data_IF_098810879592
#
_entry.id   IF_098810879592
#
_cell.length_a   1.000
_cell.length_b   1.000
_cell.length_c   1.000
_cell.angle_alpha   90.00
_cell.angle_beta   90.00
_cell.angle_gamma   90.00
#
_symmetry.space_group_name_H-M   'P 1'
#
loop_
_entity.id
_entity.type
_entity.pdbx_description
1 polymer ?
#
# COMPACT_ATOMS: atom_id res chain seq x y z
N UNK A 1 -52.39 -11.89 41.67
CA UNK A 1 -51.39 -12.43 40.68
C UNK A 1 -50.47 -11.53 39.53
N UNK A 2 -49.59 -10.95 39.87
CA UNK A 2 -48.91 -9.76 39.53
C UNK A 2 -47.96 -10.34 38.37
N UNK A 3 -48.39 -9.63 37.12
CA UNK A 3 -47.86 -10.02 35.51
C UNK A 3 -46.33 -9.53 36.13
N UNK A 4 -45.33 -10.28 35.64
CA UNK A 4 -43.81 -9.58 35.65
C UNK A 4 -44.02 -9.34 34.00
N UNK A 5 -43.71 -7.71 34.24
CA UNK A 5 -43.72 -7.30 32.60
C UNK A 5 -42.26 -7.73 32.35
N UNK A 6 -41.47 -8.67 31.75
CA UNK A 6 -40.04 -8.62 31.01
C UNK A 6 -39.79 -7.19 30.15
N UNK A 7 -39.58 -6.53 30.71
CA UNK A 7 -38.53 -5.45 29.76
C UNK A 7 -37.36 -6.47 29.27
N UNK A 8 -37.80 -6.75 27.56
CA UNK A 8 -36.54 -7.11 26.91
C UNK A 8 -35.97 -5.41 26.63
N UNK A 9 -34.67 -5.35 27.25
CA UNK A 9 -33.42 -4.23 26.78
C UNK A 9 -33.06 -4.83 25.52
N UNK A 10 -33.76 -4.40 24.70
CA UNK A 10 -32.89 -4.82 23.52
C UNK A 10 -31.66 -3.83 23.41
N UNK A 11 -30.29 -4.82 23.49
CA UNK A 11 -29.12 -3.92 23.34
C UNK A 11 -28.78 -4.09 22.06
N UNK A 12 -28.38 -2.58 22.52
CA UNK A 12 -27.70 -2.42 20.43
C UNK A 12 -25.95 -2.85 20.55
N UNK A 13 -25.21 -3.26 19.44
CA UNK A 13 -23.96 -3.59 19.46
C UNK A 13 -23.69 -2.42 18.24
N UNK A 14 -22.86 -1.57 18.89
CA UNK A 14 -21.95 -0.78 17.93
C UNK A 14 -20.59 -1.34 18.21
N UNK A 15 -19.88 -0.96 16.82
CA UNK A 15 -18.53 -1.48 16.65
C UNK A 15 -18.01 -0.18 16.67
N UNK A 16 -16.69 -0.49 17.76
CA UNK A 16 -15.79 0.49 17.84
C UNK A 16 -14.59 0.06 17.35
N UNK A 17 -14.05 1.61 16.72
CA UNK A 17 -12.85 0.89 16.10
C UNK A 17 -11.70 2.42 16.32
N UNK A 18 -10.74 1.87 16.00
CA UNK A 18 -9.66 2.91 16.30
C UNK A 18 -8.94 3.51 14.36
N UNK A 19 -8.38 4.22 14.06
CA UNK A 19 -7.76 5.06 13.18
C UNK A 19 -7.57 3.65 11.91
N UNK A 20 -7.03 3.00 12.66
CA UNK A 20 -6.57 1.38 11.35
C UNK A 20 -7.53 0.96 11.23
N UNK A 21 -8.89 1.09 11.12
CA UNK A 21 -10.55 0.71 11.09
C UNK A 21 -10.47 -1.17 11.38
N UNK A 22 -9.60 -1.25 12.98
CA UNK A 22 -10.06 -2.45 13.08
C UNK A 22 -10.77 -1.99 14.39
N UNK A 23 -11.72 -3.02 14.55
CA UNK A 23 -13.33 -2.70 15.55
C UNK A 23 -13.58 -3.82 16.32
N UNK A 24 -13.87 -3.64 17.30
CA UNK A 24 -14.39 -4.28 18.67
C UNK A 24 -16.02 -4.39 18.53
N UNK A 25 -17.13 -4.92 18.99
CA UNK A 25 -18.29 -4.82 19.43
C UNK A 25 -18.28 -4.40 20.92
N UNK A 26 -19.46 -3.84 20.89
CA UNK A 26 -19.69 -3.10 22.13
C UNK A 26 -21.38 -2.57 22.70
N UNK A 27 -21.67 -3.29 23.66
CA UNK A 27 -22.92 -3.13 24.02
C UNK A 27 -23.51 -2.12 24.66
N UNK A 28 -24.03 -0.96 23.80
CA UNK A 28 -25.04 -0.04 24.43
C UNK A 28 -26.63 -0.01 24.77
N UNK A 29 -27.24 0.08 25.99
CA UNK A 29 -28.27 0.26 26.31
C UNK A 29 -29.46 1.14 25.50
N UNK A 30 -29.44 1.96 25.25
CA UNK A 30 -30.28 2.76 24.10
C UNK A 30 -29.28 3.30 22.96
N UNK A 31 -29.89 2.79 21.84
CA UNK A 31 -28.79 3.64 20.20
C UNK A 31 -28.79 5.11 20.34
N UNK A 32 -29.65 5.74 20.92
CA UNK A 32 -29.52 7.69 20.86
C UNK A 32 -28.87 8.07 21.81
N UNK A 33 -27.67 8.19 21.77
CA UNK A 33 -26.37 8.54 22.34
C UNK A 33 -25.53 9.82 21.87
N UNK A 34 -25.01 10.70 22.86
CA UNK A 34 -24.23 11.41 22.58
C UNK A 34 -22.47 10.82 22.57
N UNK A 35 -21.80 11.62 21.41
CA UNK A 35 -20.39 11.86 21.40
C UNK A 35 -19.58 11.33 22.93
N UNK A 36 -19.81 11.54 23.93
CA UNK A 36 -19.39 11.79 25.38
C UNK A 36 -19.89 10.21 25.54
N UNK A 37 -21.13 10.14 25.48
CA UNK A 37 -21.76 8.33 25.96
C UNK A 37 -20.50 7.14 25.15
N UNK A 38 -20.77 7.57 24.20
CA UNK A 38 -19.65 6.64 23.34
C UNK A 38 -18.64 6.70 23.89
N UNK A 39 -17.31 7.61 23.88
CA UNK A 39 -16.10 7.88 24.36
C UNK A 39 -15.69 7.21 25.69
N UNK A 40 -16.77 7.61 26.76
CA UNK A 40 -17.03 6.89 27.97
C UNK A 40 -17.26 5.45 27.98
N UNK A 41 -18.05 5.12 27.31
CA UNK A 41 -18.58 2.68 26.82
C UNK A 41 -17.17 2.73 26.46
N UNK A 42 -16.06 3.58 25.63
CA UNK A 42 -15.25 2.74 25.00
C UNK A 42 -14.05 3.30 25.87
N UNK A 43 -14.31 3.56 26.70
CA UNK A 43 -12.91 4.11 27.95
C UNK A 43 -12.00 4.92 27.76
N UNK A 44 -12.58 5.71 27.03
CA UNK A 44 -11.43 6.99 26.17
C UNK A 44 -11.63 8.08 27.02
N UNK A 45 -10.30 8.24 27.45
CA UNK A 45 -10.14 9.18 28.96
C UNK A 45 -9.00 10.06 28.97
N UNK A 46 -8.50 11.35 28.96
CA UNK A 46 -10.29 12.39 29.08
C UNK A 46 -11.09 12.31 28.02
N UNK A 47 -12.24 12.49 27.97
CA UNK A 47 -13.51 12.33 26.99
C UNK A 47 -12.63 13.84 26.15
N UNK A 48 -12.58 15.17 26.30
CA UNK A 48 -12.19 15.86 25.68
C UNK A 48 -11.19 15.79 24.98
N UNK A 49 -10.06 15.27 25.17
CA UNK A 49 -8.94 14.78 24.27
C UNK A 49 -9.35 13.58 22.94
N UNK A 50 -10.58 13.18 22.88
CA UNK A 50 -10.78 12.32 21.78
C UNK A 50 -12.19 12.97 20.93
N UNK A 51 -11.96 12.19 19.65
CA UNK A 51 -13.58 12.36 18.52
C UNK A 51 -13.82 11.23 18.20
N UNK A 52 -15.17 11.15 18.04
CA UNK A 52 -15.81 9.76 17.65
C UNK A 52 -16.40 10.23 16.53
N UNK A 53 -16.08 9.65 14.92
CA UNK A 53 -16.87 9.75 14.04
C UNK A 53 -17.62 8.40 14.00
N UNK A 54 -18.82 8.62 13.28
CA UNK A 54 -19.53 7.47 12.80
C UNK A 54 -19.00 7.48 11.47
N UNK A 55 -19.56 6.00 10.85
CA UNK A 55 -19.59 5.64 9.73
C UNK A 55 -20.28 5.16 9.12
N UNK A 56 -21.43 5.87 8.01
CA UNK A 56 -22.67 5.62 7.58
C UNK A 56 -22.76 4.90 6.23
N UNK A 57 -23.88 4.43 6.55
CA UNK A 57 -23.87 3.06 5.25
C UNK A 57 -23.46 3.32 4.11
N UNK A 58 -23.24 4.55 3.80
CA UNK A 58 -22.86 5.05 2.14
C UNK A 58 -21.24 5.36 2.01
N UNK A 59 -21.12 4.91 3.70
CA UNK A 59 -19.23 4.86 3.71
C UNK A 59 -19.15 6.61 3.89
N UNK A 60 -20.23 7.61 4.34
CA UNK A 60 -19.84 8.99 4.95
C UNK A 60 -19.31 8.59 5.84
N UNK A 61 -18.73 9.99 6.18
CA UNK A 61 -18.24 10.30 7.97
C UNK A 61 -18.65 11.32 8.42
N UNK A 62 -19.41 10.82 9.75
CA UNK A 62 -20.24 12.00 10.34
C UNK A 62 -19.38 11.97 11.92
N UNK A 63 -18.95 13.24 12.54
CA UNK A 63 -18.31 13.70 13.51
C UNK A 63 -19.88 13.64 14.81
N UNK A 64 -19.42 12.97 15.82
CA UNK A 64 -20.25 13.09 16.79
C UNK A 64 -19.78 13.68 17.93
N UNK A 65 -20.75 14.97 18.15
CA UNK A 65 -20.57 16.04 19.13
C UNK A 65 -20.97 15.52 20.12
N UNK A 66 -20.08 15.79 21.22
CA UNK A 66 -19.88 15.63 22.76
C UNK A 66 -21.53 15.43 23.85
N UNK A 67 -22.42 16.40 22.95
CA UNK A 67 -23.25 16.65 23.89
C UNK A 67 -24.71 16.97 22.73
N UNK A 68 -24.81 16.31 21.89
CA UNK A 68 -25.67 16.11 20.55
C UNK A 68 -26.04 14.91 20.72
N UNK A 69 -27.37 14.07 20.60
CA UNK A 69 -28.06 13.05 20.40
C UNK A 69 -28.00 12.84 19.19
N UNK A 70 -27.47 11.88 18.80
CA UNK A 70 -27.64 10.91 17.57
C UNK A 70 -27.98 9.57 17.42
N UNK A 71 -28.79 9.38 16.56
CA UNK A 71 -29.65 8.06 16.64
C UNK A 71 -28.90 6.85 15.85
N UNK A 72 -28.39 6.32 16.08
CA UNK A 72 -27.34 5.53 15.64
C UNK A 72 -27.79 4.55 14.94
N UNK A 73 -29.30 3.32 15.30
CA UNK A 73 -29.84 2.72 14.68
C UNK A 73 -31.04 3.57 13.35
N UNK A 74 -31.41 4.49 13.82
CA UNK A 74 -32.09 5.25 12.80
C UNK A 74 -31.03 5.39 11.72
N UNK A 75 -30.01 5.88 11.91
CA UNK A 75 -28.98 6.49 10.66
C UNK A 75 -28.07 5.24 10.14
N UNK A 76 -27.90 3.89 10.70
CA UNK A 76 -27.50 2.85 10.25
C UNK A 76 -26.35 2.62 10.46
N UNK A 77 -26.12 3.68 11.24
CA UNK A 77 -24.41 3.70 12.07
C UNK A 77 -24.02 2.91 13.05
N UNK A 78 -23.80 1.82 12.15
CA UNK A 78 -23.19 0.82 13.43
C UNK A 78 -21.61 0.68 13.69
N UNK A 79 -21.00 1.61 13.22
CA UNK A 79 -19.69 1.66 13.32
C UNK A 79 -19.33 3.01 13.78
N UNK A 80 -18.10 3.33 14.77
CA UNK A 80 -18.01 4.62 15.53
C UNK A 80 -16.65 4.32 15.35
N UNK A 81 -15.66 5.43 14.73
CA UNK A 81 -14.01 5.11 14.73
C UNK A 81 -13.61 5.97 15.98
N UNK A 82 -12.86 6.01 16.79
CA UNK A 82 -12.40 7.16 17.88
C UNK A 82 -10.75 7.18 17.88
N UNK A 83 -10.87 8.43 17.65
CA UNK A 83 -9.26 9.43 17.68
C UNK A 83 -9.28 9.75 18.74
N UNK A 84 -7.85 9.60 19.52
CA UNK A 84 -7.08 10.67 20.25
C UNK A 84 -6.77 12.03 19.80
N UNK A 85 -7.76 12.74 19.39
CA UNK A 85 -7.27 14.30 18.81
C UNK A 85 -7.77 14.95 19.61
N UNK A 86 -7.08 16.74 19.35
CA UNK A 86 -8.09 18.07 18.87
C UNK A 86 -8.31 18.48 18.28
N UNK A 87 -7.98 18.16 16.82
CA UNK A 87 -8.49 18.45 15.68
C UNK A 87 -8.83 17.33 14.46
N UNK A 88 -8.79 18.18 13.05
CA UNK A 88 -9.72 17.12 12.63
C UNK A 88 -9.04 17.60 11.01
N UNK A 89 -8.89 17.01 10.02
CA UNK A 89 -8.05 16.70 9.07
C UNK A 89 -9.48 16.67 7.74
N UNK A 90 -9.45 17.92 6.71
CA UNK A 90 -10.35 17.88 5.25
C UNK A 90 -9.76 16.85 4.61
N UNK A 91 -10.63 16.14 4.23
CA UNK A 91 -9.63 15.40 2.55
C UNK A 91 -11.21 14.93 1.50
N UNK A 92 -10.76 15.06 0.23
CA UNK A 92 -12.06 14.49 -0.70
C UNK A 92 -11.48 13.61 -1.08
N UNK A 93 -12.99 12.53 -0.90
CA UNK A 93 -11.97 11.19 -1.76
C UNK A 93 -13.52 11.13 -2.71
N UNK A 94 -13.47 10.48 -4.00
CA UNK A 94 -14.54 10.15 -4.74
C UNK A 94 -15.35 11.37 -4.98
N UNK A 95 -14.88 12.59 -5.08
CA UNK A 95 -15.66 14.23 -5.13
C UNK A 95 -16.86 14.34 -3.75
N UNK A 96 -16.47 13.12 -2.60
CA UNK A 96 -17.12 13.22 -1.12
C UNK A 96 -16.11 14.44 0.00
N UNK A 97 -16.81 15.53 0.66
CA UNK A 97 -16.02 15.90 1.49
C UNK A 97 -15.91 14.58 2.54
N UNK A 98 -14.71 14.29 3.45
CA UNK A 98 -15.04 13.41 4.42
C UNK A 98 -13.84 14.16 5.63
N UNK A 99 -14.01 13.83 7.23
CA UNK A 99 -13.42 14.42 7.89
C UNK A 99 -12.76 13.34 8.43
N UNK A 100 -11.37 13.67 8.82
CA UNK A 100 -10.36 12.45 9.60
C UNK A 100 -9.77 13.10 10.93
N UNK A 101 -9.47 12.01 12.00
CA UNK A 101 -9.05 12.74 13.05
C UNK A 101 -8.00 12.69 13.35
N UNK A 102 -6.72 11.99 12.33
CA UNK A 102 -5.30 12.10 12.46
C UNK A 102 -4.74 12.90 11.75
N UNK A 103 -3.44 13.13 11.04
CA UNK A 103 -2.83 13.55 9.83
C UNK A 103 -3.15 13.01 8.73
N UNK A 104 -2.46 11.75 9.70
CA UNK A 104 -2.01 10.39 8.54
C UNK A 104 -2.98 9.46 8.41
N UNK A 105 -3.07 8.90 6.87
CA UNK A 105 -4.57 8.37 6.38
C UNK A 105 -3.62 7.20 5.75
N UNK A 106 -3.94 5.35 5.65
CA UNK A 106 -3.68 4.52 5.41
C UNK A 106 -4.24 4.16 3.91
N UNK A 107 -4.04 3.96 2.72
CA UNK A 107 -4.26 3.94 1.18
C UNK A 107 -5.51 2.58 1.72
N UNK A 108 -5.59 1.68 2.65
CA UNK A 108 -6.00 1.04 2.88
C UNK A 108 -7.61 1.55 3.45
N UNK A 109 -7.60 2.46 4.72
CA UNK A 109 -8.33 3.37 4.89
C UNK A 109 -9.11 4.02 4.18
N UNK A 110 -8.47 4.94 3.29
CA UNK A 110 -9.14 5.28 2.34
C UNK A 110 -10.16 4.64 1.27
N UNK A 111 -9.77 3.57 0.90
CA UNK A 111 -10.93 2.44 -0.11
C UNK A 111 -11.51 2.11 0.79
N UNK A 112 -11.77 2.14 2.24
CA UNK A 112 -12.54 1.61 3.36
C UNK A 112 -13.97 2.77 3.29
N UNK A 113 -13.19 3.52 3.38
CA UNK A 113 -14.03 5.33 3.65
C UNK A 113 -14.71 5.39 2.01
N UNK A 114 -14.11 5.18 0.85
CA UNK A 114 -14.45 5.14 -0.67
C UNK A 114 -15.81 4.26 -0.30
N UNK A 115 -15.90 3.18 0.40
CA UNK A 115 -17.09 2.04 -0.04
C UNK A 115 -16.37 1.01 -0.95
N UNK A 116 -15.53 1.33 -1.18
CA UNK A 116 -14.93 -0.12 -2.38
C UNK A 116 -14.07 -1.26 -1.58
N UNK A 117 -13.82 -2.23 -2.33
CA UNK A 117 -13.48 -3.37 -1.76
C UNK A 117 -11.92 -3.17 -2.13
N UNK A 118 -11.10 -3.14 -0.61
CA UNK A 118 -9.70 -2.69 -1.13
C UNK A 118 -8.72 -3.71 -1.90
N UNK A 119 -8.93 -5.00 -2.11
CA UNK A 119 -8.57 -5.98 -3.10
C UNK A 119 -8.73 -5.56 -4.84
N UNK A 120 -10.05 -4.91 -4.81
CA UNK A 120 -10.61 -5.05 -6.07
C UNK A 120 -10.42 -3.32 -6.82
N UNK A 121 -9.88 -3.01 -5.95
CA UNK A 121 -10.02 -1.20 -6.18
C UNK A 121 -8.56 -0.61 -5.78
N UNK A 122 -7.75 0.26 -6.46
CA UNK A 122 -6.80 1.28 -6.13
C UNK A 122 -7.32 2.49 -6.05
N UNK A 123 -6.89 3.28 -4.64
CA UNK A 123 -6.66 4.92 -4.38
C UNK A 123 -5.66 5.59 -5.19
N UNK A 124 -5.80 6.54 -5.68
CA UNK A 124 -5.03 8.28 -6.41
C UNK A 124 -5.00 9.17 -4.99
N UNK A 125 -4.03 9.47 -5.14
CA UNK A 125 -4.11 11.06 -5.12
C UNK A 125 -3.88 12.16 -6.16
N UNK A 126 -4.98 13.43 -6.29
CA UNK A 126 -5.01 14.41 -7.46
C UNK A 126 -3.34 14.97 -6.51
N UNK A 127 -2.88 15.10 -7.41
CA UNK A 127 -1.44 16.00 -7.70
C UNK A 127 -1.26 17.33 -8.26
N UNK A 128 -1.91 18.23 -8.07
CA UNK A 128 -2.12 19.70 -8.88
C UNK A 128 -0.65 19.84 -9.90
N UNK A 129 -0.62 19.55 -11.20
CA UNK A 129 0.07 19.43 -12.15
C UNK A 129 1.09 18.93 -12.46
N UNK A 130 0.97 17.82 -12.20
CA UNK A 130 1.69 16.49 -11.78
C UNK A 130 0.39 15.48 -12.20
N UNK A 131 1.17 13.70 -12.75
CA UNK A 131 0.23 12.86 -12.16
C UNK A 131 -0.16 12.57 -11.42
N UNK A 132 -1.05 11.91 -11.33
CA UNK A 132 -1.80 11.44 -9.37
C UNK A 132 -1.04 9.83 -9.59
N UNK A 133 -1.22 10.19 -7.68
CA UNK A 133 -0.07 9.24 -6.96
C UNK A 133 -0.79 7.87 -6.84
N UNK A 134 -0.70 6.98 -6.99
CA UNK A 134 -0.80 5.38 -6.58
C UNK A 134 -0.43 5.61 -5.02
N UNK A 135 -1.96 5.06 -4.39
CA UNK A 135 -1.53 5.57 -2.90
C UNK A 135 -1.86 3.58 -2.37
N UNK A 136 -0.25 2.53 -2.28
CA UNK A 136 -1.22 1.18 -1.82
C UNK A 136 -1.92 0.91 -0.08
N UNK A 137 -2.15 -0.15 -0.25
CA UNK A 137 -2.18 -0.01 0.82
C UNK A 137 -2.06 0.18 2.92
N UNK A 138 -0.83 0.10 2.71
CA UNK A 138 -0.02 0.46 3.46
C UNK A 138 0.95 2.14 3.81
N UNK A 139 0.58 2.59 2.69
CA UNK A 139 1.14 3.97 2.70
C UNK A 139 0.36 5.10 3.06
N UNK A 140 0.63 5.76 3.80
CA UNK A 140 0.92 6.57 4.80
C UNK A 140 0.77 8.17 3.96
N UNK A 141 -0.50 8.71 3.67
CA UNK A 141 -0.74 9.94 3.42
C UNK A 141 -0.97 11.21 4.19
N UNK A 142 -0.02 12.00 4.26
CA UNK A 142 -0.12 13.50 5.36
C UNK A 142 -1.39 14.06 4.95
N UNK A 143 -2.55 14.58 5.82
CA UNK A 143 -3.13 15.55 5.27
C UNK A 143 -3.36 16.55 6.21
N UNK A 144 -1.96 16.62 6.78
CA UNK A 144 -1.77 18.44 7.18
C UNK A 144 -0.98 18.99 6.26
N UNK A 145 -0.84 18.85 5.46
CA UNK A 145 -0.17 19.87 4.22
C UNK A 145 -1.13 20.73 3.43
N UNK A 146 -0.35 21.41 3.17
CA UNK A 146 -1.53 23.01 2.73
C UNK A 146 -2.05 23.07 1.77
N UNK A 147 -3.81 23.03 1.97
CA UNK A 147 -4.90 22.57 0.78
C UNK A 147 -5.98 21.65 1.09
N UNK A 148 -6.58 20.89 0.83
CA UNK A 148 -7.63 20.09 0.82
C UNK A 148 -6.59 19.01 0.00
N UNK A 149 -6.10 18.23 0.55
CA UNK A 149 -6.12 16.76 0.00
C UNK A 149 -7.17 16.37 -0.75
N UNK A 150 -7.21 15.39 -2.30
CA UNK A 150 -8.07 14.65 -2.79
C UNK A 150 -7.87 13.50 -3.39
N UNK A 151 -8.91 12.20 -3.42
CA UNK A 151 -8.32 11.02 -3.85
C UNK A 151 -9.63 11.14 -4.79
N UNK A 152 -9.36 9.33 -5.24
CA UNK A 152 -10.15 9.15 -6.39
C UNK A 152 -9.41 7.40 -6.72
N UNK A 153 -10.75 6.71 -6.33
CA UNK A 153 -10.87 5.01 -6.24
C UNK A 153 -11.31 4.76 -7.59
N UNK A 154 -10.52 4.13 -8.19
CA UNK A 154 -10.45 3.29 -9.66
C UNK A 154 -10.80 1.26 -9.29
N UNK A 155 -11.55 0.73 -10.42
CA UNK A 155 -11.16 -0.58 -10.23
C UNK A 155 -9.36 -1.24 -11.00
N UNK A 156 -8.92 -1.78 -10.02
CA UNK A 156 -7.87 -2.10 -10.53
C UNK A 156 -8.10 -2.82 -11.49
N UNK A 157 -7.15 -2.63 -12.53
CA UNK A 157 -7.30 -3.92 -13.81
C UNK A 157 -6.49 -4.68 -14.00
N UNK A 158 -7.65 -5.45 -13.06
CA UNK A 158 -7.17 -7.08 -12.96
C UNK A 158 -6.69 -7.79 -14.50
N UNK A 159 -5.44 -8.26 -14.85
CA UNK A 159 -4.85 -9.12 -15.38
C UNK A 159 -4.77 -10.11 -13.82
N UNK A 160 -5.12 -11.34 -13.76
CA UNK A 160 -5.06 -11.94 -12.66
C UNK A 160 -3.46 -12.10 -12.33
N UNK A 161 -3.65 -12.70 -10.85
CA UNK A 161 -2.20 -12.87 -10.17
C UNK A 161 -1.58 -11.83 -9.75
N UNK A 162 -1.36 -11.74 -8.00
CA UNK A 162 -0.55 -10.86 -7.33
C UNK A 162 -0.70 -9.51 -7.98
N UNK A 163 -1.28 -8.71 -7.53
CA UNK A 163 -0.47 -7.23 -7.59
C UNK A 163 0.94 -7.13 -8.02
N UNK A 164 1.05 -6.29 -9.44
CA UNK A 164 2.98 -6.43 -9.31
C UNK A 164 3.40 -5.73 -9.08
N UNK A 165 4.19 -5.73 -7.90
CA UNK A 165 5.71 -5.14 -7.22
C UNK A 165 6.17 -3.71 -8.47
N UNK A 166 5.75 -3.99 -9.78
CA UNK A 166 6.22 -3.07 -10.70
C UNK A 166 4.79 -2.02 -10.88
N UNK A 167 5.37 -0.92 -11.25
CA UNK A 167 4.14 0.28 -11.79
C UNK A 167 3.82 -0.41 -13.20
N UNK A 168 2.51 0.20 -13.32
CA UNK A 168 1.88 0.01 -14.31
C UNK A 168 3.19 0.28 -16.28
N UNK A 169 3.80 1.70 -15.72
CA UNK A 169 4.53 1.45 -17.02
C UNK A 169 5.73 0.88 -17.05
N UNK A 170 6.28 -0.10 -15.98
CA UNK A 170 6.99 -0.80 -16.35
C UNK A 170 6.61 -2.51 -16.33
N UNK A 171 5.49 -2.73 -16.05
CA UNK A 171 4.68 -3.69 -16.59
C UNK A 171 4.35 -3.89 -18.64
N UNK A 172 3.83 -2.60 -18.55
CA UNK A 172 3.97 -2.55 -20.27
C UNK A 172 5.05 -2.46 -20.88
N UNK A 173 6.37 -1.58 -20.14
CA UNK A 173 7.57 -1.82 -21.13
C UNK A 173 7.69 -3.70 -21.03
N UNK A 174 8.06 -4.20 -19.92
CA UNK A 174 8.36 -5.67 -19.62
C UNK A 174 7.39 -6.40 -20.92
N UNK A 175 5.92 -6.24 -20.90
CA UNK A 175 5.20 -7.15 -21.95
C UNK A 175 5.69 -6.32 -22.94
N UNK A 176 5.89 -5.23 -23.82
CA UNK A 176 6.06 -4.69 -24.63
C UNK A 176 7.45 -5.31 -25.58
N UNK A 177 8.02 -5.61 -24.73
CA UNK A 177 9.37 -6.54 -25.27
C UNK A 177 9.19 -7.82 -24.63
N UNK A 178 8.49 -8.34 -24.52
CA UNK A 178 8.48 -9.97 -24.67
C UNK A 178 9.07 -10.29 -22.95
N UNK A 179 9.64 -9.50 -22.16
CA UNK A 179 10.34 -10.30 -21.20
C UNK A 179 9.58 -10.63 -20.38
N UNK A 180 9.54 -12.14 -19.59
CA UNK A 180 8.94 -13.03 -18.54
C UNK A 180 9.47 -12.68 -17.74
N UNK A 181 8.93 -12.25 -16.56
CA UNK A 181 9.41 -12.25 -15.34
C UNK A 181 8.17 -12.72 -14.03
N UNK A 182 8.85 -13.26 -13.17
CA UNK A 182 8.25 -13.29 -11.45
C UNK A 182 8.79 -12.27 -9.92
N UNK A 183 7.37 -12.19 -9.61
CA UNK A 183 7.85 -11.45 -8.42
C UNK A 183 8.20 -12.44 -7.33
N UNK A 184 8.96 -12.15 -6.36
CA UNK A 184 8.91 -12.78 -5.36
C UNK A 184 9.46 -11.51 -3.65
N UNK A 185 9.31 -12.16 -2.54
CA UNK A 185 9.75 -11.33 -1.52
C UNK A 185 10.24 -12.45 -0.46
N UNK A 186 11.59 -12.10 0.03
CA UNK A 186 12.62 -12.75 0.88
C UNK A 186 12.64 -12.03 2.46
N UNK A 187 11.91 -11.96 3.32
CA UNK A 187 12.22 -11.13 4.82
C UNK A 187 11.97 -10.02 4.59
N UNK A 188 12.54 -8.89 4.68
CA UNK A 188 11.95 -7.51 4.21
C UNK A 188 12.03 -7.12 2.71
N UNK A 189 12.69 -8.15 1.96
CA UNK A 189 13.28 -7.76 0.27
C UNK A 189 12.15 -8.18 -0.82
N UNK A 190 12.04 -7.18 -1.69
CA UNK A 190 11.01 -7.21 -2.34
C UNK A 190 12.15 -7.29 -3.62
N UNK A 191 11.69 -8.04 -5.18
CA UNK A 191 12.16 -8.37 -5.85
C UNK A 191 11.52 -8.44 -6.82
N UNK A 192 11.82 -8.44 -8.68
CA UNK A 192 11.42 -9.42 -9.37
C UNK A 192 12.86 -10.11 -9.93
N UNK A 193 12.58 -11.28 -10.64
CA UNK A 193 13.38 -12.07 -11.49
C UNK A 193 12.78 -11.71 -12.72
N UNK A 194 14.11 -11.02 -13.44
CA UNK A 194 13.50 -11.51 -15.08
C UNK A 194 14.00 -13.06 -15.44
N UNK A 195 13.11 -13.52 -15.94
CA UNK A 195 13.65 -14.92 -16.87
C UNK A 195 13.77 -14.64 -18.21
N UNK A 196 15.20 -15.76 -17.87
CA UNK A 196 15.91 -16.19 -19.44
C UNK A 196 15.96 -15.21 -20.09
N UNK A 197 16.93 -14.15 -20.19
CA UNK A 197 17.40 -13.29 -20.68
C UNK A 197 18.61 -13.82 -21.28
N UNK A 198 18.56 -13.12 -22.40
CA UNK A 198 19.85 -14.07 -23.63
C UNK A 198 21.02 -13.16 -23.86
N UNK A 199 22.10 -14.17 -23.38
CA UNK A 199 23.41 -13.99 -23.24
C UNK A 199 24.17 -13.86 -24.55
N UNK A 200 25.08 -12.83 -24.82
CA UNK A 200 26.16 -12.78 -25.95
C UNK A 200 26.96 -14.23 -26.27
N UNK A 201 26.77 -14.92 -27.49
CA UNK A 201 26.85 -15.79 -28.02
C UNK A 201 28.51 -16.18 -27.59
N UNK A 202 28.80 -17.28 -27.19
CA UNK A 202 30.13 -17.78 -26.46
C UNK A 202 30.94 -16.55 -25.48
N UNK A 203 30.30 -15.58 -24.96
CA UNK A 203 30.35 -14.93 -24.12
C UNK A 203 30.82 -15.39 -22.64
N UNK A 204 30.00 -16.11 -22.09
CA UNK A 204 29.61 -16.67 -20.81
C UNK A 204 29.51 -18.36 -21.36
N UNK A 205 29.29 -18.67 -19.96
CA UNK A 205 29.51 -20.32 -19.44
C UNK A 205 27.89 -20.63 -19.86
N UNK A 206 26.88 -20.18 -19.90
CA UNK A 206 25.81 -19.94 -20.31
C UNK A 206 24.94 -18.95 -21.27
N UNK A 207 23.94 -19.38 -22.20
CA UNK A 207 23.55 -19.04 -22.98
C UNK A 207 22.63 -17.71 -23.02
N UNK A 208 21.85 -18.09 -21.56
CA UNK A 208 20.53 -17.48 -20.79
C UNK A 208 21.13 -17.11 -19.22
N UNK A 209 20.00 -16.87 -18.81
CA UNK A 209 20.43 -16.04 -17.18
C UNK A 209 19.20 -15.57 -16.90
N UNK A 210 19.02 -15.64 -15.81
CA UNK A 210 17.65 -15.33 -14.43
C UNK A 210 18.25 -14.18 -13.99
N UNK A 211 17.64 -12.97 -14.20
CA UNK A 211 18.21 -11.56 -13.24
C UNK A 211 17.15 -11.31 -12.24
N UNK A 212 17.69 -11.06 -11.04
CA UNK A 212 17.08 -10.74 -9.86
C UNK A 212 17.14 -9.09 -10.02
N UNK A 213 16.53 -8.49 -9.63
CA UNK A 213 16.53 -6.62 -9.39
C UNK A 213 15.52 -7.08 -8.10
N UNK A 214 16.54 -6.03 -6.90
CA UNK A 214 15.34 -5.96 -5.62
C UNK A 214 15.34 -4.90 -5.48
N UNK A 215 14.30 -4.72 -5.54
CA UNK A 215 13.22 -2.73 -5.22
C UNK A 215 13.42 -2.55 -4.15
N UNK A 216 14.01 -1.52 -3.74
CA UNK A 216 13.94 -0.94 -2.78
C UNK A 216 12.60 -0.17 -2.31
N UNK A 217 11.85 -0.35 -0.96
CA UNK A 217 11.22 1.09 -0.72
C UNK A 217 11.23 1.91 -1.46
N UNK A 218 10.11 2.54 -2.00
CA UNK A 218 9.63 3.75 -2.90
C UNK A 218 10.80 3.63 -4.25
N UNK A 219 10.27 2.69 -4.46
CA UNK A 219 10.69 2.20 -6.09
C UNK A 219 9.29 2.50 -6.84
N UNK A 220 9.32 3.67 -8.20
CA UNK A 220 10.09 3.81 -8.96
C UNK A 220 11.32 4.47 -8.21
N UNK A 221 10.64 5.56 -7.54
CA UNK A 221 11.55 6.52 -7.12
C UNK A 221 12.82 6.85 -6.43
N UNK A 222 13.06 5.65 -6.20
CA UNK A 222 14.08 4.82 -5.31
C UNK A 222 14.97 3.63 -6.06
N UNK A 223 16.25 4.07 -6.82
CA UNK A 223 17.01 3.40 -7.74
C UNK A 223 17.20 2.09 -6.94
N UNK A 224 16.95 1.11 -7.27
CA UNK A 224 17.73 -0.29 -7.66
C UNK A 224 19.02 -0.19 -8.07
N UNK A 225 19.64 -0.78 -7.10
CA UNK A 225 20.77 -0.82 -7.29
C UNK A 225 21.86 -1.38 -7.43
N UNK A 226 21.64 -2.92 -7.48
CA UNK A 226 22.52 -3.75 -8.21
C UNK A 226 21.54 -4.99 -8.69
N UNK A 227 22.09 -5.84 -9.51
CA UNK A 227 21.35 -6.88 -10.27
C UNK A 227 22.08 -7.91 -9.67
N UNK A 228 21.73 -9.31 -10.00
CA UNK A 228 21.81 -10.52 -9.32
C UNK A 228 21.31 -11.65 -10.45
N UNK A 229 22.18 -12.50 -10.87
CA UNK A 229 22.23 -13.52 -12.14
C UNK A 229 22.10 -14.94 -10.96
N UNK A 230 21.39 -15.57 -11.68
CA UNK A 230 21.63 -16.86 -12.09
C UNK A 230 21.09 -17.66 -13.58
N UNK A 231 21.92 -19.13 -13.70
CA UNK A 231 22.90 -19.18 -12.62
C UNK A 231 24.51 -18.47 -12.83
N UNK A 232 25.35 -19.02 -11.96
CA UNK A 232 26.41 -18.23 -11.44
C UNK A 232 27.43 -18.05 -13.55
N UNK A 233 27.12 -17.27 -13.61
CA UNK A 233 28.36 -16.69 -14.64
C UNK A 233 29.19 -16.61 -14.84
N UNK A 234 30.28 -17.15 -15.69
CA UNK A 234 31.77 -17.29 -15.99
C UNK A 234 32.06 -17.00 -17.44
N UNK A 235 33.26 -16.06 -17.43
CA UNK A 235 33.71 -15.76 -19.17
C UNK A 235 33.71 -17.10 -19.68
N UNK A 236 33.62 -17.55 -20.69
CA UNK A 236 33.80 -18.79 -21.73
C UNK A 236 35.21 -18.59 -22.52
N UNK A 237 35.84 -17.72 -22.35
CA UNK A 237 37.28 -18.07 -22.79
C UNK A 237 38.10 -18.00 -21.62
N UNK A 238 37.91 -17.62 -20.61
CA UNK A 238 38.96 -17.72 -19.53
C UNK A 238 38.68 -18.80 -18.17
N UNK A 239 37.21 -18.81 -17.97
CA UNK A 239 36.30 -19.36 -16.87
C UNK A 239 36.56 -18.81 -15.88
N UNK A 240 36.75 -17.62 -15.65
CA UNK A 240 36.73 -16.71 -14.83
C UNK A 240 35.34 -15.82 -14.67
N UNK A 241 35.73 -15.30 -12.97
CA UNK A 241 34.33 -14.76 -12.69
C UNK A 241 34.60 -13.32 -13.47
N UNK A 242 32.87 -12.50 -13.84
CA UNK A 242 33.10 -11.43 -14.76
C UNK A 242 33.58 -10.46 -13.51
N UNK A 243 34.24 -9.11 -13.86
CA UNK A 243 34.86 -7.96 -12.88
C UNK A 243 33.87 -7.62 -12.06
N UNK A 244 34.02 -7.48 -11.03
CA UNK A 244 33.33 -7.29 -9.35
C UNK A 244 31.60 -7.78 -9.44
N UNK A 245 31.86 -9.77 -9.88
CA UNK A 245 30.31 -10.37 -9.83
C UNK A 245 31.14 -11.79 -9.45
N UNK A 246 31.52 -11.68 -7.85
CA UNK A 246 32.43 -12.79 -7.72
C UNK A 246 31.35 -13.40 -6.07
N UNK A 247 30.52 -12.47 -5.48
CA UNK A 247 29.99 -12.68 -4.73
C UNK A 247 28.59 -12.97 -4.75
N UNK A 248 28.41 -14.16 -3.61
CA UNK A 248 27.02 -14.56 -3.61
C UNK A 248 25.55 -14.12 -2.44
N UNK A 249 24.92 -13.68 -3.19
CA UNK A 249 23.56 -13.24 -2.69
C UNK A 249 22.64 -14.12 -2.05
N UNK A 250 22.04 -14.67 -1.15
CA UNK A 250 20.44 -15.77 -0.88
C UNK A 250 19.53 -14.99 -1.17
N UNK A 251 18.35 -15.21 -1.71
CA UNK A 251 17.31 -15.21 -2.24
C UNK A 251 16.33 -16.33 -2.40
N UNK A 252 15.21 -16.10 -1.57
CA UNK A 252 14.28 -17.07 -1.58
C UNK A 252 15.04 -18.67 -1.68
N UNK A 253 16.06 -19.09 -1.58
CA UNK A 253 16.75 -19.91 -1.09
C UNK A 253 17.44 -20.72 -1.63
N UNK A 254 17.50 -19.77 -2.75
CA UNK A 254 18.37 -19.57 -3.99
C UNK A 254 19.52 -18.80 -3.69
N UNK A 255 21.00 -18.82 -4.54
CA UNK A 255 21.93 -18.37 -4.64
C UNK A 255 22.39 -17.63 -6.07
N UNK A 256 22.49 -16.43 -5.46
CA UNK A 256 22.59 -15.28 -6.87
C UNK A 256 23.48 -15.15 -6.73
N UNK A 257 24.83 -14.63 -8.46
CA UNK A 257 25.49 -14.12 -8.55
C UNK A 257 25.53 -12.51 -8.44
N UNK A 258 26.08 -12.04 -7.63
CA UNK A 258 25.93 -9.97 -7.14
C UNK A 258 26.96 -9.42 -7.81
N UNK A 259 26.34 -8.42 -9.01
CA UNK A 259 26.89 -7.61 -10.13
C UNK A 259 26.94 -6.64 -9.32
N UNK A 260 27.72 -6.36 -8.89
CA UNK A 260 28.01 -4.72 -8.54
C UNK A 260 28.20 -3.18 -9.71
N UNK A 261 27.19 -2.87 -10.18
CA UNK A 261 26.92 -1.84 -11.15
C UNK A 261 26.16 -0.84 -10.74
N UNK A 262 26.36 -0.43 -9.75
CA UNK A 262 25.59 1.14 -9.06
C UNK A 262 25.06 1.99 -10.20
N UNK A 263 24.24 2.89 -10.07
CA UNK A 263 23.78 4.08 -10.55
C UNK A 263 23.38 5.06 -9.51
N UNK A 264 24.30 6.15 -9.94
CA UNK A 264 23.93 7.40 -9.07
C UNK A 264 23.16 8.59 -9.79
N UNK A 265 22.71 8.65 -10.94
CA UNK A 265 22.25 9.06 -12.21
C UNK A 265 20.88 9.08 -12.53
N UNK A 266 19.71 8.23 -11.39
CA UNK A 266 19.07 7.53 -11.23
C UNK A 266 18.23 8.88 -11.03
N UNK A 267 16.78 9.21 -11.80
CA UNK A 267 15.74 10.08 -12.27
C UNK A 267 14.50 9.98 -11.78
N UNK A 268 14.09 10.04 -10.28
CA UNK A 268 13.03 9.92 -9.85
C UNK A 268 11.29 10.32 -10.40
N UNK A 269 10.57 9.52 -10.72
CA UNK A 269 9.80 9.84 -11.68
C UNK A 269 9.79 9.89 -13.19
N UNK A 270 11.05 9.27 -14.16
CA UNK A 270 11.43 9.55 -15.10
C UNK A 270 12.14 7.81 -15.18
N UNK A 271 13.20 7.66 -14.30
CA UNK A 271 13.72 6.18 -14.73
C UNK A 271 12.62 5.14 -13.97
N UNK A 272 12.73 3.88 -14.35
CA UNK A 272 12.30 2.64 -13.82
C UNK A 272 12.56 1.28 -14.40
N UNK A 273 11.72 0.30 -14.51
CA UNK A 273 12.40 -0.88 -14.88
C UNK A 273 13.32 -1.04 -16.16
N UNK A 274 12.53 -0.18 -17.18
CA UNK A 274 13.24 0.15 -18.64
C UNK A 274 15.11 0.58 -18.37
N UNK A 275 15.24 1.18 -17.46
CA UNK A 275 16.69 1.81 -17.32
C UNK A 275 17.35 0.52 -16.42
N UNK A 276 16.77 -0.23 -15.72
CA UNK A 276 17.39 -1.36 -15.15
C UNK A 276 17.54 -2.37 -16.19
N UNK A 277 16.81 -2.85 -16.67
CA UNK A 277 16.81 -3.82 -18.31
C UNK A 277 17.68 -3.35 -18.90
N UNK A 278 17.96 -2.09 -19.46
CA UNK A 278 19.06 -1.55 -20.24
C UNK A 278 20.47 -1.43 -19.82
N UNK A 279 20.30 -0.88 -18.61
CA UNK A 279 22.13 -1.17 -17.43
C UNK A 279 22.36 -2.92 -17.73
N UNK A 280 21.57 -3.80 -17.41
CA UNK A 280 22.22 -5.25 -17.39
C UNK A 280 22.63 -5.80 -18.57
N UNK A 281 21.67 -5.22 -19.95
CA UNK A 281 21.95 -5.43 -21.31
C UNK A 281 24.07 -4.97 -21.71
N UNK A 282 23.94 -3.64 -21.20
CA UNK A 282 25.01 -3.25 -21.21
C UNK A 282 26.26 -3.52 -20.27
N UNK A 283 26.09 -3.77 -18.87
CA UNK A 283 26.81 -4.65 -18.73
C UNK A 283 27.68 -6.34 -18.73
N UNK A 284 25.96 -6.71 -18.71
CA UNK A 284 26.53 -8.59 -19.49
C UNK A 284 27.31 -8.30 -20.56
N UNK A 285 27.09 -7.26 -21.63
CA UNK A 285 27.49 -7.22 -22.95
C UNK A 285 29.08 -6.85 -23.28
N UNK A 286 29.27 -5.49 -21.93
CA UNK A 286 30.80 -5.19 -21.59
C UNK A 286 31.47 -5.61 -20.60
N UNK A 287 30.83 -7.00 -19.88
CA UNK A 287 31.75 -8.00 -19.07
C UNK A 287 33.00 -8.65 -19.84
N UNK A 288 34.00 -8.35 -18.55
CA UNK A 288 35.24 -8.85 -18.83
C UNK A 288 35.84 -9.37 -17.57
#
# INVERSE_FOLDING_TARGET
MTQTNSQHHDHFTVLIGNPDLQFHPVDIADPIVTGRQLLMTAGAHPVDDHLAIAIMPDGSLETLRQDELFDLRGQGAEKVIIFKTDQTFRFIIDDRDSEWGISLISGRSLKIIAGVVPATHDVYQEIRGSDDLLIRDTDMVDLSKAGVEKFFTAVAQTTEGSAPFLPPRDVEYLTSRNISYEDGTEGCHKGIVLKSLQLPAQKFNSSAVDVLVLLPPGYPDCPPDMFYCFPWLKLGQTGCDPRAASVAHAFRGQSWQRWSRHNNAWRPGIDGIHTMVKRIELALAEAA
#
